data_IF_404647415304
#
_entry.id   IF_404647415304
#
_cell.length_a   1.000
_cell.length_b   1.000
_cell.length_c   1.000
_cell.angle_alpha   90.00
_cell.angle_beta   90.00
_cell.angle_gamma   90.00
#
_symmetry.space_group_name_H-M   'P 1'
#
loop_
_entity.id
_entity.type
_entity.pdbx_description
1 polymer ?
#
# COMPACT_ATOMS: atom_id res chain seq x y z
N UNK A 1 -4.46 29.55 7.33
CA UNK A 1 -5.61 29.09 6.81
C UNK A 1 -4.80 28.27 5.52
N UNK A 2 -5.12 26.76 5.16
CA UNK A 2 -4.98 26.20 4.05
C UNK A 2 -5.79 26.20 3.41
N UNK A 3 -4.75 26.21 1.73
CA UNK A 3 -5.22 27.01 1.13
C UNK A 3 -5.62 26.40 -0.05
N UNK A 4 -6.32 26.01 -0.93
CA UNK A 4 -7.21 25.33 -2.29
C UNK A 4 -5.79 24.95 -2.75
N UNK A 5 -5.40 24.09 -3.33
CA UNK A 5 -4.39 23.53 -4.70
C UNK A 5 -4.57 22.66 -5.39
N UNK A 6 -5.13 23.38 -6.73
CA UNK A 6 -5.71 21.85 -7.63
C UNK A 6 -4.45 22.45 -9.08
N UNK A 7 -3.51 21.36 -9.23
CA UNK A 7 -1.95 21.51 -10.18
C UNK A 7 -2.60 21.18 -11.26
N UNK A 8 -3.51 19.67 -10.88
CA UNK A 8 -3.62 18.40 -12.28
C UNK A 8 -4.49 18.78 -12.97
N UNK A 9 -4.14 19.32 -14.40
CA UNK A 9 -4.96 18.95 -14.98
C UNK A 9 -5.71 18.27 -16.15
N UNK A 10 -5.54 16.53 -15.18
CA UNK A 10 -6.62 15.52 -15.91
C UNK A 10 -7.21 15.33 -14.86
N UNK A 11 -8.34 16.41 -14.73
CA UNK A 11 -9.70 16.18 -13.85
C UNK A 11 -10.70 16.60 -14.99
N UNK A 12 -11.42 15.24 -15.26
CA UNK A 12 -12.89 15.22 -15.92
C UNK A 12 -13.91 16.50 -15.88
N UNK A 13 -14.51 17.49 -16.51
CA UNK A 13 -15.11 18.17 -16.64
C UNK A 13 -16.70 17.53 -16.00
N UNK A 14 -17.16 16.18 -15.91
CA UNK A 14 -18.21 15.79 -15.39
C UNK A 14 -17.72 15.15 -13.69
N UNK A 15 -16.42 15.56 -13.49
CA UNK A 15 -16.27 14.60 -11.79
C UNK A 15 -16.62 16.47 -11.32
N UNK A 16 -17.19 15.89 -9.96
CA UNK A 16 -18.34 16.42 -8.91
C UNK A 16 -17.39 16.56 -7.48
N UNK A 17 -16.66 17.68 -7.30
CA UNK A 17 -15.29 17.49 -5.35
C UNK A 17 -15.92 18.62 -4.77
N UNK A 18 -16.44 18.09 -3.58
CA UNK A 18 -16.98 18.70 -2.88
C UNK A 18 -16.33 18.87 -1.27
N UNK A 19 -15.37 20.14 -0.97
CA UNK A 19 -14.70 19.96 0.45
C UNK A 19 -14.19 21.47 0.58
N UNK A 20 -14.66 21.31 2.06
CA UNK A 20 -13.67 23.08 2.38
C UNK A 20 -11.79 23.08 2.23
N UNK A 21 -11.88 21.89 1.71
CA UNK A 21 -10.14 21.90 1.11
C UNK A 21 -10.24 20.91 0.86
N UNK A 22 -9.19 21.36 -0.72
CA UNK A 22 -9.56 20.36 -1.97
C UNK A 22 -7.45 20.94 -1.91
N UNK A 23 -6.58 19.73 -2.29
CA UNK A 23 -5.57 19.75 -2.22
C UNK A 23 -5.14 18.49 -3.39
N UNK A 24 -4.99 18.69 -4.31
CA UNK A 24 -4.78 17.54 -5.70
C UNK A 24 -3.67 17.71 -6.63
N UNK A 25 -2.74 16.91 -6.45
CA UNK A 25 -1.10 17.23 -6.87
C UNK A 25 -1.02 16.94 -8.41
N UNK A 26 -0.11 17.19 -9.24
CA UNK A 26 0.20 17.04 -10.75
C UNK A 26 -0.05 15.84 -10.60
N UNK A 27 0.00 15.29 -12.13
CA UNK A 27 0.07 13.95 -12.08
C UNK A 27 -1.65 12.76 -11.77
N UNK A 28 -1.71 13.77 -10.70
CA UNK A 28 -3.14 13.02 -10.70
C UNK A 28 -5.03 12.89 -11.71
N UNK A 29 -5.19 11.75 -11.87
CA UNK A 29 -6.54 11.63 -12.89
C UNK A 29 -7.87 11.25 -12.10
N UNK A 30 -8.69 12.31 -12.52
CA UNK A 30 -10.21 12.06 -11.71
C UNK A 30 -10.99 12.13 -13.15
N UNK A 31 -11.33 11.17 -13.53
CA UNK A 31 -12.32 10.08 -14.06
C UNK A 31 -13.85 10.71 -14.04
N UNK A 32 -14.23 10.54 -15.69
CA UNK A 32 -16.10 11.05 -15.54
C UNK A 32 -16.68 10.59 -14.27
N UNK A 33 -17.55 11.76 -13.99
CA UNK A 33 -18.54 10.71 -13.65
C UNK A 33 -18.12 10.59 -12.22
N UNK A 34 -17.05 10.75 -11.80
CA UNK A 34 -16.35 10.43 -10.28
C UNK A 34 -17.26 11.49 -9.52
N UNK A 35 -18.09 11.46 -8.43
CA UNK A 35 -17.73 12.12 -7.30
C UNK A 35 -17.26 11.86 -5.83
N UNK A 36 -16.60 13.03 -5.28
CA UNK A 36 -15.83 13.26 -3.99
C UNK A 36 -16.57 14.36 -3.45
N UNK A 37 -16.66 13.70 -1.97
CA UNK A 37 -17.18 14.77 -1.38
C UNK A 37 -16.77 14.28 0.29
N UNK A 38 -16.01 15.64 1.25
CA UNK A 38 -15.75 15.53 1.97
C UNK A 38 -15.39 16.85 2.97
N UNK A 39 -15.10 16.76 3.91
CA UNK A 39 -14.51 17.96 4.82
C UNK A 39 -12.98 18.61 4.28
N UNK A 40 -11.80 17.52 4.13
CA UNK A 40 -10.50 17.89 3.42
C UNK A 40 -10.58 16.55 2.59
N UNK A 41 -10.12 16.92 1.21
CA UNK A 41 -9.52 15.99 0.59
C UNK A 41 -8.19 16.39 0.06
N UNK A 42 -7.61 15.24 0.44
CA UNK A 42 -5.75 15.36 -0.43
C UNK A 42 -5.35 14.24 -1.41
N UNK A 43 -4.65 14.95 -2.43
CA UNK A 43 -5.13 13.15 -3.31
C UNK A 43 -3.66 13.96 -4.18
N UNK A 44 -2.62 12.92 -4.15
CA UNK A 44 -1.21 12.80 -4.18
C UNK A 44 -0.72 12.91 -5.81
N UNK A 45 0.52 12.30 -5.97
CA UNK A 45 1.16 12.92 -7.55
C UNK A 45 0.51 11.17 -7.82
N UNK A 46 0.03 11.22 -9.41
CA UNK A 46 -0.31 10.12 -10.19
C UNK A 46 -1.21 9.32 -9.54
N UNK A 47 -2.48 9.48 -8.39
CA UNK A 47 -3.43 9.24 -8.42
C UNK A 47 -4.15 8.89 -9.03
N UNK A 48 -4.66 7.91 -9.37
CA UNK A 48 -5.86 7.60 -10.29
C UNK A 48 -7.75 7.34 -9.75
N UNK A 49 -8.68 8.05 -9.67
CA UNK A 49 -9.63 7.93 -9.59
C UNK A 49 -10.46 7.21 -10.71
N UNK A 50 -10.91 6.07 -11.12
CA UNK A 50 -11.13 6.01 -12.37
C UNK A 50 -12.90 5.77 -12.39
N UNK A 51 -13.69 6.14 -13.76
CA UNK A 51 -14.85 6.75 -13.73
C UNK A 51 -16.38 6.11 -13.05
N UNK A 52 -16.96 7.42 -12.46
CA UNK A 52 -18.58 6.19 -12.12
C UNK A 52 -18.27 6.23 -10.58
N UNK A 53 -16.81 6.62 -10.49
CA UNK A 53 -16.35 6.70 -8.38
C UNK A 53 -16.90 7.38 -8.32
N UNK A 54 -17.56 6.90 -6.89
CA UNK A 54 -18.49 7.91 -5.50
C UNK A 54 -18.02 7.57 -4.26
N UNK A 55 -16.96 8.69 -3.82
CA UNK A 55 -16.55 8.68 -2.41
C UNK A 55 -17.33 9.72 -1.66
N UNK A 56 -17.32 9.19 -0.42
CA UNK A 56 -18.11 10.37 0.72
C UNK A 56 -17.72 9.85 2.03
N UNK A 57 -16.98 11.25 2.53
CA UNK A 57 -16.23 11.35 3.72
C UNK A 57 -16.66 12.33 4.63
N UNK A 58 -16.82 11.80 6.17
CA UNK A 58 -17.64 12.66 6.49
C UNK A 58 -16.32 14.15 7.50
N UNK A 59 -15.06 13.32 7.01
CA UNK A 59 -14.18 13.80 7.72
C UNK A 59 -12.98 14.15 6.13
N UNK A 60 -11.62 13.53 6.71
CA UNK A 60 -10.80 13.70 5.79
C UNK A 60 -10.62 12.36 4.61
N UNK A 61 -10.17 12.75 3.30
CA UNK A 61 -10.10 11.70 2.17
C UNK A 61 -8.60 12.22 1.97
N UNK A 62 -7.45 11.06 2.08
CA UNK A 62 -6.07 11.04 1.94
C UNK A 62 -5.90 10.39 1.14
N UNK A 63 -4.95 10.33 -0.12
CA UNK A 63 -4.98 9.59 -1.33
C UNK A 63 -3.22 9.92 -1.40
N UNK A 64 -2.10 8.71 -1.29
CA UNK A 64 -1.08 8.61 -1.39
C UNK A 64 -0.51 8.55 -2.57
N UNK A 65 0.90 8.73 -3.05
CA UNK A 65 1.19 9.05 -4.22
C UNK A 65 0.60 7.43 -4.78
N UNK A 66 0.34 7.29 -6.23
CA UNK A 66 0.33 6.64 -7.19
C UNK A 66 -1.03 5.41 -6.44
N UNK A 67 -1.43 6.11 -5.73
CA UNK A 67 -2.85 4.90 -5.55
C UNK A 67 -3.81 4.90 -6.45
N UNK A 68 -4.73 4.10 -6.50
CA UNK A 68 -5.74 3.83 -7.66
C UNK A 68 -7.02 3.60 -7.14
N UNK A 69 -7.88 3.98 -7.49
CA UNK A 69 -9.41 4.11 -6.90
C UNK A 69 -10.08 3.52 -8.61
N UNK A 70 -10.49 1.84 -8.21
CA UNK A 70 -11.04 1.37 -9.64
C UNK A 70 -12.12 2.10 -9.65
N UNK A 71 -12.53 2.21 -10.70
CA UNK A 71 -14.36 2.23 -11.37
C UNK A 71 -15.25 1.97 -10.53
N UNK A 72 -16.05 2.45 -10.98
CA UNK A 72 -17.39 2.43 -10.27
C UNK A 72 -17.44 2.08 -8.68
N UNK A 73 -16.69 2.54 -7.95
CA UNK A 73 -16.51 1.80 -6.76
C UNK A 73 -17.35 3.33 -6.24
N UNK A 74 -18.05 2.48 -4.88
CA UNK A 74 -19.04 3.49 -3.84
C UNK A 74 -18.34 2.87 -2.55
N UNK A 75 -17.84 4.49 -2.06
CA UNK A 75 -17.34 4.36 -0.75
C UNK A 75 -17.89 5.34 0.20
N UNK A 76 -18.15 4.93 1.24
CA UNK A 76 -18.65 5.93 2.77
C UNK A 76 -18.09 5.46 3.26
N UNK A 77 -17.09 6.55 4.24
CA UNK A 77 -17.02 6.01 5.42
C UNK A 77 -16.77 7.60 6.40
N UNK A 78 -15.87 7.52 7.78
CA UNK A 78 -15.48 9.01 8.47
C UNK A 78 -13.93 9.46 7.78
N UNK A 79 -13.04 8.74 7.99
CA UNK A 79 -11.71 9.09 7.45
C UNK A 79 -11.47 8.56 6.09
N UNK A 80 -10.74 8.27 4.90
CA UNK A 80 -10.25 7.21 4.20
C UNK A 80 -9.01 7.63 3.96
N UNK A 81 -7.77 6.48 4.47
CA UNK A 81 -6.57 6.39 4.20
C UNK A 81 -5.93 5.65 3.19
N UNK A 82 -5.63 6.09 2.12
CA UNK A 82 -4.69 4.97 1.27
C UNK A 82 -3.55 5.95 1.11
N UNK A 83 -2.24 4.92 1.82
CA UNK A 83 -1.00 4.91 1.65
C UNK A 83 -0.62 4.82 -0.29
N UNK A 84 0.71 5.28 -0.27
CA UNK A 84 1.22 5.18 -1.22
C UNK A 84 1.44 3.79 -2.08
N UNK A 85 1.05 3.69 -3.75
CA UNK A 85 1.09 2.57 -4.50
C UNK A 85 0.14 2.13 -3.60
N UNK A 86 -1.04 2.21 -3.08
CA UNK A 86 -1.86 1.06 -2.87
C UNK A 86 -2.94 1.17 -3.96
N UNK A 87 -3.88 0.16 -4.30
CA UNK A 87 -5.06 -0.09 -4.85
C UNK A 87 -5.95 -0.78 -4.62
N UNK A 88 -7.10 -0.14 -4.73
CA UNK A 88 -8.49 -0.42 -4.93
C UNK A 88 -9.31 -0.79 -5.98
N UNK A 89 -9.18 -1.96 -6.82
CA UNK A 89 -9.91 -2.33 -7.88
C UNK A 89 -11.23 -1.95 -7.71
N UNK A 90 -11.70 -2.00 -9.39
CA UNK A 90 -13.04 -1.64 -9.93
C UNK A 90 -14.21 -2.00 -8.92
N UNK A 91 -15.14 -1.28 -8.95
CA UNK A 91 -16.71 -1.86 -8.13
C UNK A 91 -16.34 -2.54 -6.74
N UNK A 92 -15.27 -1.60 -6.01
CA UNK A 92 -15.63 -1.56 -4.22
C UNK A 92 -17.21 -1.00 -3.69
N UNK A 93 -17.64 -1.81 -2.65
CA UNK A 93 -18.06 -1.39 -1.98
C UNK A 93 -17.73 -1.60 -0.46
N UNK A 94 -17.54 0.00 0.06
CA UNK A 94 -17.02 0.41 1.36
C UNK A 94 -18.06 1.29 1.88
N UNK A 95 -18.83 0.35 3.20
CA UNK A 95 -19.71 1.67 3.68
C UNK A 95 -19.32 1.27 5.06
N UNK A 96 -19.97 2.42 5.91
CA UNK A 96 -19.71 2.55 7.49
C UNK A 96 -19.87 3.96 7.88
N UNK A 97 -19.73 3.99 9.21
CA UNK A 97 -19.28 5.20 9.58
C UNK A 97 -18.07 5.85 10.85
N UNK A 98 -17.54 4.77 10.53
CA UNK A 98 -15.52 4.66 10.98
C UNK A 98 -14.91 4.83 9.80
N UNK A 99 -13.33 4.98 10.53
CA UNK A 99 -12.27 5.13 9.67
C UNK A 99 -11.65 3.88 9.06
N UNK A 100 -10.85 4.19 7.62
CA UNK A 100 -10.82 3.03 6.84
C UNK A 100 -9.21 3.62 6.57
N UNK A 101 -8.20 2.71 7.39
CA UNK A 101 -6.23 2.98 6.71
C UNK A 101 -6.33 1.95 5.46
N UNK A 102 -6.08 2.31 5.14
CA UNK A 102 -5.04 0.93 3.51
C UNK A 102 -3.59 1.23 3.58
N UNK A 103 -2.35 0.54 3.92
CA UNK A 103 -1.29 0.74 4.27
C UNK A 103 -0.39 0.63 2.66
N UNK A 104 0.93 0.83 2.65
CA UNK A 104 1.65 1.09 1.45
C UNK A 104 1.71 0.05 0.62
N UNK A 105 1.53 0.54 -0.98
CA UNK A 105 1.10 -0.75 -1.70
C UNK A 105 0.37 -2.49 -1.41
N UNK A 106 -0.74 -1.95 -0.96
CA UNK A 106 -1.62 -2.92 -0.36
C UNK A 106 -2.74 -2.92 -1.87
N UNK A 107 -3.15 -3.67 -2.24
CA UNK A 107 -4.24 -4.66 -3.16
C UNK A 107 -5.39 -5.33 -2.90
N UNK A 108 -6.29 -4.72 -2.96
CA UNK A 108 -7.55 -5.07 -2.63
C UNK A 108 -8.39 -5.82 -4.12
N UNK A 109 -8.90 -6.56 -4.13
CA UNK A 109 -9.46 -7.14 -5.40
C UNK A 109 -10.56 -6.32 -5.99
N UNK A 110 -11.06 -6.81 -6.99
CA UNK A 110 -12.37 -5.96 -7.81
C UNK A 110 -13.39 -6.79 -7.18
N UNK A 111 -14.68 -5.82 -6.98
CA UNK A 111 -15.99 -6.46 -6.54
C UNK A 111 -15.88 -7.16 -4.97
N UNK A 112 -14.99 -6.89 -3.85
CA UNK A 112 -14.82 -6.72 -2.41
C UNK A 112 -15.51 -5.54 -1.46
N UNK A 113 -16.27 -6.69 -0.71
CA UNK A 113 -16.89 -5.39 0.13
C UNK A 113 -16.07 -5.51 1.45
N UNK A 114 -15.76 -3.76 2.07
CA UNK A 114 -15.00 -3.67 3.18
C UNK A 114 -16.17 -3.02 3.81
N UNK A 115 -16.85 -3.64 4.98
CA UNK A 115 -17.64 -2.91 6.01
C UNK A 115 -17.26 -2.08 6.96
N UNK A 116 -17.48 -0.89 7.36
CA UNK A 116 -16.52 0.43 8.63
C UNK A 116 -17.68 0.77 9.25
N UNK A 117 -18.66 -0.39 9.69
CA UNK A 117 -19.52 0.09 10.81
C UNK A 117 -18.74 0.23 12.47
N UNK A 118 -17.86 -0.37 12.19
CA UNK A 118 -16.39 -0.28 13.12
C UNK A 118 -14.74 0.22 12.35
N UNK A 119 -13.62 0.73 12.85
CA UNK A 119 -12.60 0.80 12.27
C UNK A 119 -11.95 -0.06 11.74
N UNK A 120 -11.51 -0.03 10.08
CA UNK A 120 -10.90 -1.19 9.52
C UNK A 120 -9.24 -0.55 9.15
N UNK A 121 -8.58 -1.34 9.80
CA UNK A 121 -7.32 -1.35 9.77
C UNK A 121 -6.81 -2.27 8.28
N UNK A 122 -6.09 -2.25 7.77
CA UNK A 122 -5.15 -3.27 6.66
C UNK A 122 -3.68 -2.47 6.28
N UNK A 123 -3.13 -3.50 7.06
CA UNK A 123 -1.04 -3.05 7.11
C UNK A 123 -0.73 -2.92 5.66
N UNK A 124 0.59 -2.39 5.62
CA UNK A 124 1.15 -2.50 4.34
C UNK A 124 1.22 -3.71 3.38
N UNK A 125 1.43 -3.25 2.24
CA UNK A 125 1.58 -5.10 1.49
C UNK A 125 0.77 -6.02 1.73
N UNK A 126 -0.80 -5.48 1.90
CA UNK A 126 -1.57 -7.05 2.09
C UNK A 126 -2.24 -7.00 0.71
N UNK A 127 -2.15 -8.01 0.66
CA UNK A 127 -3.70 -8.73 -0.75
C UNK A 127 -4.50 -9.34 -0.26
N UNK A 128 -5.61 -8.62 -0.86
CA UNK A 128 -6.73 -9.04 -0.60
C UNK A 128 -7.40 -9.61 -1.67
N UNK A 129 -7.90 -11.62 -2.15
CA UNK A 129 -8.27 -11.39 -3.68
C UNK A 129 -9.90 -10.95 -3.64
N UNK A 130 -10.24 -11.33 -4.96
CA UNK A 130 -11.29 -10.69 -5.32
C UNK A 130 -12.46 -11.19 -4.92
N UNK A 131 -13.99 -10.61 -5.05
CA UNK A 131 -14.93 -11.07 -4.35
C UNK A 131 -14.80 -11.36 -2.70
N UNK A 132 -13.86 -10.94 -2.03
CA UNK A 132 -13.60 -11.42 -0.62
C UNK A 132 -14.54 -9.89 0.18
N UNK A 133 -14.93 -10.25 1.75
CA UNK A 133 -15.49 -9.53 2.23
C UNK A 133 -15.04 -9.33 3.67
N UNK A 134 -15.03 -7.71 4.20
CA UNK A 134 -14.26 -8.07 5.61
C UNK A 134 -15.52 -7.49 5.97
N UNK A 135 -16.00 -7.68 7.24
CA UNK A 135 -17.07 -7.08 8.49
C UNK A 135 -16.58 -6.69 9.42
N UNK A 136 -16.87 -5.70 10.02
CA UNK A 136 -16.59 -4.80 11.41
C UNK A 136 -18.29 -5.11 11.88
N UNK A 137 -18.87 -5.55 11.56
CA UNK A 137 -20.39 -5.39 12.22
C UNK A 137 -20.99 -7.31 11.91
N UNK A 138 -22.24 -7.44 12.60
CA UNK A 138 -22.84 -8.80 12.61
C UNK A 138 -23.77 -8.58 13.58
N UNK A 139 -25.02 -7.91 13.18
CA UNK A 139 -25.91 -7.47 14.04
C UNK A 139 -27.34 -7.73 13.81
N UNK A 140 -28.41 -8.47 14.09
CA UNK A 140 -29.82 -8.19 13.72
C UNK A 140 -30.49 -8.74 13.81
N UNK A 141 -30.36 -9.67 15.40
CA UNK A 141 -30.98 -10.50 15.30
C UNK A 141 -31.99 -9.72 16.86
N UNK A 142 -33.46 -10.38 17.13
CA UNK A 142 -34.24 -9.55 17.74
C UNK A 142 -33.58 -9.37 19.42
N UNK A 143 -33.20 -8.42 19.67
CA UNK A 143 -32.61 -8.47 21.44
C UNK A 143 -33.54 -8.81 22.12
N UNK A 144 -34.55 -8.38 22.35
CA UNK A 144 -35.69 -8.36 23.07
C UNK A 144 -36.28 -9.82 23.36
N UNK A 145 -36.44 -10.37 22.36
CA UNK A 145 -36.12 -11.91 22.01
C UNK A 145 -35.18 -12.98 21.98
N UNK A 146 -33.61 -12.07 23.04
CA UNK A 146 -33.18 -13.33 23.52
C UNK A 146 -31.90 -13.45 22.31
N UNK A 147 -32.05 -13.02 21.53
CA UNK A 147 -30.62 -13.07 20.42
C UNK A 147 -29.28 -12.59 20.87
N UNK A 148 -28.89 -13.17 21.17
CA UNK A 148 -26.91 -12.99 22.16
C UNK A 148 -25.93 -13.05 21.04
N UNK A 149 -26.28 -12.57 19.25
CA UNK A 149 -25.63 -12.89 18.28
C UNK A 149 -25.43 -10.84 17.78
N UNK A 150 -24.42 -10.26 18.65
CA UNK A 150 -24.41 -8.62 18.61
C UNK A 150 -23.12 -8.25 18.97
N UNK A 151 -22.70 -8.41 17.39
CA UNK A 151 -20.93 -7.96 17.27
C UNK A 151 -20.63 -6.93 16.41
N UNK A 152 -19.94 -5.86 16.83
CA UNK A 152 -19.49 -4.25 16.50
C UNK A 152 -18.06 -4.31 16.84
N UNK A 153 -16.95 -4.58 15.88
CA UNK A 153 -15.43 -4.32 16.57
C UNK A 153 -14.86 -4.25 15.71
N UNK A 154 -13.74 -3.14 15.44
CA UNK A 154 -12.68 -3.26 14.71
C UNK A 154 -12.02 -4.74 13.81
N UNK A 155 -11.69 -4.41 12.95
CA UNK A 155 -10.86 -5.92 12.08
C UNK A 155 -9.22 -4.86 11.82
N UNK A 156 -7.99 -5.47 12.16
CA UNK A 156 -7.04 -5.51 11.97
C UNK A 156 -6.61 -6.65 11.08
N UNK A 157 -5.75 -6.10 10.08
CA UNK A 157 -5.14 -7.01 9.06
C UNK A 157 -3.66 -6.65 8.98
N UNK A 158 -2.93 -7.15 9.40
CA UNK A 158 -1.99 -6.41 9.92
C UNK A 158 -0.54 -6.67 8.67
N UNK A 159 1.02 -6.59 8.49
CA UNK A 159 1.54 -6.54 7.18
C UNK A 159 2.06 -7.66 6.54
N UNK A 160 1.90 -7.61 5.16
CA UNK A 160 2.13 -8.73 4.20
C UNK A 160 1.60 -10.20 4.47
N UNK A 161 -0.12 -9.66 4.70
CA UNK A 161 -0.91 -10.82 4.78
C UNK A 161 -1.28 -10.56 3.49
N UNK A 162 -1.40 -12.14 3.14
CA UNK A 162 -2.34 -12.39 1.91
C UNK A 162 -3.56 -13.24 2.15
N UNK A 163 -4.69 -12.90 1.50
CA UNK A 163 -6.38 -13.33 1.43
C UNK A 163 -6.07 -13.64 0.03
N UNK A 164 -5.95 -15.02 0.03
CA UNK A 164 -5.53 -15.70 -1.52
C UNK A 164 -7.01 -15.94 -1.71
N UNK A 165 -6.97 -15.38 -3.25
CA UNK A 165 -7.95 -16.22 -4.20
C UNK A 165 -8.88 -15.09 -4.09
N UNK A 166 -10.51 -15.94 -3.99
CA UNK A 166 -11.80 -15.43 -3.89
C UNK A 166 -12.78 -15.74 -2.86
N UNK A 167 -13.78 -15.12 -2.13
CA UNK A 167 -14.71 -15.92 -1.53
C UNK A 167 -14.42 -15.75 0.09
N UNK A 168 -13.43 -15.19 0.41
CA UNK A 168 -13.40 -14.86 1.72
C UNK A 168 -14.03 -14.01 2.81
N UNK A 169 -14.18 -14.45 4.00
CA UNK A 169 -15.31 -14.00 4.82
C UNK A 169 -13.90 -13.12 5.74
N UNK A 170 -13.83 -11.81 6.65
CA UNK A 170 -12.99 -11.87 7.93
C UNK A 170 -14.26 -11.32 8.94
N UNK A 171 -14.41 -11.67 9.76
CA UNK A 171 -15.36 -11.52 10.57
C UNK A 171 -15.18 -10.48 11.43
N UNK A 172 -16.47 -10.31 12.44
CA UNK A 172 -15.97 -8.77 13.01
C UNK A 172 -14.95 -8.88 14.62
N UNK A 173 -13.87 -7.81 14.63
CA UNK A 173 -13.40 -8.15 15.58
C UNK A 173 -12.32 -9.20 15.49
N UNK A 174 -11.92 -9.55 14.28
CA UNK A 174 -10.25 -10.77 13.72
C UNK A 174 -9.51 -9.54 13.58
N UNK A 175 -8.03 -10.20 14.10
CA UNK A 175 -7.25 -9.80 13.43
C UNK A 175 -6.29 -10.68 13.00
N UNK A 176 -5.85 -10.66 11.30
CA UNK A 176 -4.97 -11.31 10.75
C UNK A 176 -3.53 -10.62 10.84
N UNK A 177 -2.75 -11.94 11.76
CA UNK A 177 -1.26 -11.68 12.19
C UNK A 177 -0.43 -11.38 10.58
N UNK A 178 0.57 -10.77 11.23
CA UNK A 178 1.41 -10.03 10.27
C UNK A 178 1.74 -11.18 9.43
N UNK A 179 2.07 -10.93 8.14
CA UNK A 179 2.28 -12.57 6.81
C UNK A 179 1.52 -13.59 7.02
N UNK A 180 0.76 -13.91 7.51
CA UNK A 180 -0.22 -14.76 7.56
C UNK A 180 -0.85 -15.24 6.11
N UNK A 181 -1.28 -16.19 5.87
CA UNK A 181 -2.16 -16.77 4.46
C UNK A 181 -3.56 -17.11 4.79
N UNK A 182 -4.30 -16.22 4.09
CA UNK A 182 -5.83 -17.12 4.31
C UNK A 182 -6.13 -18.05 3.03
N UNK A 183 -6.33 -19.05 2.93
CA UNK A 183 -6.59 -19.94 1.49
C UNK A 183 -7.97 -19.37 1.05
N UNK A 184 -8.02 -19.79 -0.56
CA UNK A 184 -9.41 -19.23 -0.90
C UNK A 184 -10.64 -20.03 -0.50
N UNK A 185 -11.83 -19.14 -0.53
CA UNK A 185 -13.15 -19.62 0.21
C UNK A 185 -12.85 -20.03 1.76
N UNK A 186 -12.16 -19.15 2.71
CA UNK A 186 -12.43 -19.15 3.98
C UNK A 186 -13.13 -18.20 4.53
N UNK A 187 -13.87 -18.93 5.61
CA UNK A 187 -14.51 -18.06 6.87
C UNK A 187 -13.79 -18.01 8.01
N UNK A 188 -13.05 -16.53 8.15
CA UNK A 188 -12.42 -16.36 9.36
C UNK A 188 -12.84 -15.58 10.13
N UNK A 189 -13.29 -16.41 11.48
CA UNK A 189 -14.32 -16.11 12.36
C UNK A 189 -13.29 -16.18 13.68
N UNK A 190 -11.84 -16.43 13.66
CA UNK A 190 -10.91 -16.36 14.78
C UNK A 190 -9.60 -15.82 14.65
N UNK A 191 -9.43 -14.65 15.45
CA UNK A 191 -7.63 -14.25 15.08
C UNK A 191 -6.93 -15.69 14.28
N UNK A 192 -5.86 -14.88 13.20
CA UNK A 192 -4.88 -15.85 13.01
C UNK A 192 -3.83 -15.31 13.27
N UNK A 193 -2.69 -16.48 14.00
CA UNK A 193 -1.62 -15.66 14.45
C UNK A 193 -0.55 -15.65 13.23
N UNK A 194 0.87 -14.89 13.53
CA UNK A 194 1.37 -13.96 12.69
C UNK A 194 1.95 -15.51 12.05
N UNK A 195 2.88 -14.94 10.31
CA UNK A 195 2.89 -16.82 9.57
C UNK A 195 2.32 -17.52 9.66
N UNK A 196 1.35 -17.53 9.84
CA UNK A 196 -0.03 -19.10 10.00
C UNK A 196 -0.67 -18.81 8.64
N UNK A 197 -0.95 -20.21 8.07
CA UNK A 197 -1.80 -20.18 6.99
C UNK A 197 -2.83 -20.65 7.57
N UNK A 198 -4.25 -20.33 7.19
CA UNK A 198 -5.45 -20.59 7.56
C UNK A 198 -6.40 -20.77 6.29
N UNK A 199 -7.25 -21.78 6.50
CA UNK A 199 -8.11 -22.63 5.64
C UNK A 199 -9.39 -22.98 5.71
N UNK A 200 -10.75 -22.90 5.13
CA UNK A 200 -11.94 -23.61 5.19
C UNK A 200 -12.86 -22.67 5.82
N UNK A 201 -13.76 -23.74 6.34
CA UNK A 201 -15.39 -22.43 6.60
C UNK A 201 -15.93 -23.92 7.77
N UNK A 202 -15.59 -23.09 9.16
CA UNK A 202 -14.71 -21.81 9.41
C UNK A 202 -13.38 -22.70 9.56
N UNK A 203 -12.19 -21.08 8.85
CA UNK A 203 -11.17 -21.31 9.20
C UNK A 203 -10.35 -21.95 9.90
N UNK A 204 -9.16 -22.88 9.56
CA UNK A 204 -8.53 -23.47 10.92
C UNK A 204 -7.19 -23.71 10.23
N UNK A 205 -6.35 -23.83 11.14
CA UNK A 205 -4.84 -23.48 10.87
C UNK A 205 -4.58 -24.72 9.55
N UNK A 206 -3.12 -24.67 9.00
CA UNK A 206 -2.52 -25.26 7.99
C UNK A 206 -1.67 -25.73 8.21
N UNK A 207 -0.98 -26.74 9.37
CA UNK A 207 0.72 -26.79 9.87
C UNK A 207 1.56 -26.88 9.09
N UNK A 208 0.80 -27.91 8.07
CA UNK A 208 2.36 -28.34 6.93
C UNK A 208 2.45 -26.96 5.53
N UNK A 209 2.03 -25.67 5.82
CA UNK A 209 1.94 -24.72 4.94
C UNK A 209 2.47 -23.72 6.10
N UNK A 210 4.02 -23.36 5.39
CA UNK A 210 4.42 -21.92 6.06
C UNK A 210 4.81 -21.16 5.14
N UNK A 211 3.54 -20.08 5.43
CA UNK A 211 3.57 -18.58 4.13
C UNK A 211 4.49 -18.20 3.81
N UNK A 212 5.81 -17.98 4.77
CA UNK A 212 7.62 -17.60 4.73
C UNK A 212 8.51 -18.12 5.48
N UNK A 213 9.57 -18.00 4.98
CA UNK A 213 10.73 -18.56 5.78
C UNK A 213 11.78 -17.77 6.31
N UNK A 214 12.68 -18.16 7.03
CA UNK A 214 13.27 -16.73 7.68
C UNK A 214 14.36 -16.47 6.42
N UNK A 215 15.23 -15.29 6.17
CA UNK A 215 16.02 -14.73 5.21
C UNK A 215 16.73 -14.16 5.78
N UNK A 216 18.39 -14.50 5.51
CA UNK A 216 19.23 -13.24 5.82
C UNK A 216 19.44 -11.96 5.04
N UNK A 217 20.49 -10.96 5.83
CA UNK A 217 20.72 -9.84 4.87
C UNK A 217 21.07 -9.87 3.54
N UNK A 218 22.38 -11.21 3.60
CA UNK A 218 22.87 -11.79 2.77
C UNK A 218 21.95 -12.73 1.39
N UNK A 219 21.34 -13.05 1.74
CA UNK A 219 19.81 -13.49 0.72
C UNK A 219 19.55 -12.69 0.18
N UNK A 220 18.82 -11.02 0.92
CA UNK A 220 17.86 -10.52 0.77
C UNK A 220 18.86 -9.41 -0.75
N UNK A 221 20.20 -9.69 0.01
CA UNK A 221 21.31 -8.69 -1.35
C UNK A 221 21.56 -9.26 -2.27
N UNK A 222 21.74 -11.04 -2.48
CA UNK A 222 21.59 -11.41 -3.65
C UNK A 222 20.16 -10.84 -4.66
N UNK A 223 19.00 -11.83 -4.01
CA UNK A 223 18.15 -11.13 -4.45
C UNK A 223 17.76 -9.66 -5.14
N UNK A 224 18.39 -9.15 -3.99
CA UNK A 224 18.30 -7.42 -4.89
C UNK A 224 19.53 -7.72 -6.30
N UNK A 225 20.49 -7.84 -5.71
CA UNK A 225 21.55 -7.41 -6.88
C UNK A 225 20.92 -8.19 -8.47
N UNK A 226 20.09 -9.31 -8.40
CA UNK A 226 19.28 -9.55 -9.19
C UNK A 226 18.30 -8.84 -10.11
N UNK A 227 17.71 -8.02 -9.28
CA UNK A 227 16.64 -7.34 -9.42
C UNK A 227 17.21 -6.22 -10.15
N UNK A 228 18.50 -5.66 -9.28
CA UNK A 228 19.43 -4.46 -10.21
C UNK A 228 19.72 -4.77 -11.62
N UNK A 229 20.21 -5.56 -11.86
CA UNK A 229 20.67 -6.55 -13.19
C UNK A 229 19.14 -6.30 -14.40
N UNK A 230 18.44 -7.14 -13.41
CA UNK A 230 17.31 -6.92 -14.75
C UNK A 230 16.83 -5.78 -14.49
N UNK A 231 16.23 -4.62 -13.64
CA UNK A 231 16.16 -3.32 -14.14
C UNK A 231 16.97 -2.36 -14.77
N UNK A 232 17.97 -2.71 -15.09
CA UNK A 232 18.83 -2.12 -15.77
C UNK A 232 19.10 -2.84 -17.19
N UNK A 233 18.73 -4.07 -17.65
CA UNK A 233 18.28 -4.64 -18.58
C UNK A 233 16.73 -4.04 -19.53
N UNK A 234 15.94 -4.02 -18.47
CA UNK A 234 14.97 -3.51 -18.95
C UNK A 234 14.86 -1.94 -19.43
N UNK A 235 15.36 -1.44 -18.92
CA UNK A 235 15.43 0.02 -18.46
C UNK A 235 16.15 1.11 -19.69
N UNK A 236 17.37 0.61 -20.51
CA UNK A 236 18.64 1.55 -20.26
C UNK A 236 19.50 0.66 -21.47
N UNK A 237 20.23 1.46 -22.33
CA UNK A 237 21.95 0.60 -22.21
C UNK A 237 22.81 1.41 -20.90
N UNK A 238 22.77 0.19 -20.17
CA UNK A 238 22.98 0.33 -18.69
C UNK A 238 24.54 -0.58 -18.91
N UNK A 239 25.78 0.30 -18.24
CA UNK A 239 27.30 -0.45 -17.67
C UNK A 239 27.12 -0.73 -16.71
N UNK A 240 27.56 -1.75 -16.27
CA UNK A 240 28.11 -2.38 -14.79
C UNK A 240 29.54 -1.92 -14.91
N UNK A 241 29.71 -1.62 -13.88
CA UNK A 241 30.80 -0.56 -13.79
C UNK A 241 31.97 -1.17 -12.61
N UNK A 242 33.30 -1.45 -13.27
CA UNK A 242 34.47 -2.37 -12.84
C UNK A 242 34.83 -1.35 -11.71
N UNK A 243 34.97 -2.26 -10.38
CA UNK A 243 35.13 -1.59 -9.24
C UNK A 243 35.22 -2.11 -8.39
N UNK A 244 36.02 -1.72 -6.84
CA UNK A 244 35.87 -2.42 -5.32
C UNK A 244 34.16 -2.28 -4.85
N UNK A 245 33.01 -2.04 -5.51
CA UNK A 245 31.86 -2.03 -5.02
C UNK A 245 31.24 -2.29 -6.68
N UNK A 246 30.09 -2.98 -6.16
CA UNK A 246 28.96 -3.04 -6.95
C UNK A 246 28.53 -1.62 -7.50
N UNK A 247 28.36 -1.71 -8.39
CA UNK A 247 27.92 0.20 -9.10
C UNK A 247 27.44 -0.39 -10.52
N UNK A 248 26.12 0.53 -11.20
CA UNK A 248 25.83 0.48 -12.01
C UNK A 248 25.54 1.54 -12.88
N UNK A 249 25.78 1.97 -14.03
CA UNK A 249 25.65 3.48 -14.52
C UNK A 249 24.16 3.23 -15.56
N UNK A 250 23.59 3.99 -15.57
CA UNK A 250 21.94 3.60 -16.06
C UNK A 250 21.75 5.02 -17.35
N UNK A 251 21.98 4.94 -18.23
CA UNK A 251 21.80 6.03 -19.15
C UNK A 251 19.95 5.94 -19.64
N UNK A 252 19.39 6.75 -19.63
CA UNK A 252 17.75 6.98 -19.50
C UNK A 252 16.99 7.98 -19.92
N UNK A 253 16.40 8.31 -20.69
CA UNK A 253 15.66 9.25 -20.89
C UNK A 253 15.30 10.73 -19.88
N UNK A 254 15.56 10.25 -18.66
CA UNK A 254 15.70 11.32 -17.35
C UNK A 254 17.13 11.30 -17.14
N UNK A 255 18.00 10.78 -17.88
CA UNK A 255 19.36 11.14 -17.83
C UNK A 255 20.32 10.44 -17.09
N UNK A 256 21.90 10.56 -17.03
CA UNK A 256 22.69 9.70 -16.16
C UNK A 256 22.17 9.68 -14.99
N UNK A 257 22.52 7.85 -14.18
CA UNK A 257 21.80 7.60 -12.94
C UNK A 257 23.09 6.66 -12.42
N UNK A 258 23.33 6.76 -11.43
CA UNK A 258 24.31 5.77 -10.45
C UNK A 258 23.33 4.81 -9.67
N UNK A 259 23.30 3.65 -9.67
CA UNK A 259 22.92 2.47 -8.45
C UNK A 259 24.48 2.09 -8.02
N UNK A 260 24.52 2.29 -6.91
CA UNK A 260 25.52 1.79 -5.79
C UNK A 260 24.80 0.61 -4.92
N UNK A 261 25.73 -0.66 -4.28
CA UNK A 261 25.51 -1.57 -3.24
C UNK A 261 26.83 -1.19 -2.34
N UNK A 262 26.38 -0.84 -1.07
CA UNK A 262 27.61 -0.85 0.00
C UNK A 262 26.70 -1.68 1.40
N UNK A 263 27.83 -1.29 1.67
CA UNK A 263 27.70 -2.32 3.35
C UNK A 263 26.50 -1.47 4.25
N UNK A 264 27.20 0.01 4.50
CA UNK A 264 26.66 0.70 5.25
C UNK A 264 26.63 2.05 4.68
N UNK A 265 25.48 3.26 5.73
CA UNK A 265 25.14 4.20 5.05
C UNK A 265 26.36 5.74 5.11
N UNK A 266 27.36 4.88 6.21
CA UNK A 266 28.60 5.54 6.22
C UNK A 266 29.19 5.55 4.72
N UNK A 267 29.43 4.88 4.01
CA UNK A 267 30.09 4.43 2.91
C UNK A 267 29.57 5.23 1.70
N UNK A 268 28.20 6.11 2.11
CA UNK A 268 27.70 6.82 1.07
C UNK A 268 28.52 8.19 0.99
N UNK A 269 29.36 8.35 1.76
CA UNK A 269 29.26 10.25 2.11
C UNK A 269 30.36 10.58 1.09
N UNK A 270 31.37 9.54 0.21
CA UNK A 270 32.24 9.34 -0.13
C UNK A 270 31.69 9.19 -2.23
N UNK A 271 30.51 8.91 -2.06
CA UNK A 271 29.92 8.45 -3.39
C UNK A 271 28.60 9.81 -3.93
N UNK A 272 29.05 9.02 -4.90
CA UNK A 272 27.87 9.91 -6.17
C UNK A 272 26.61 9.13 -6.45
N UNK A 273 25.76 8.97 -5.92
CA UNK A 273 24.47 8.04 -6.42
C UNK A 273 23.31 8.42 -6.78
N UNK A 274 22.39 8.19 -7.26
CA UNK A 274 21.05 8.58 -7.73
C UNK A 274 20.14 7.61 -7.00
N UNK A 275 20.60 5.73 -6.35
CA UNK A 275 19.76 5.09 -5.82
C UNK A 275 21.14 4.49 -5.20
N UNK A 276 20.92 3.82 -3.86
CA UNK A 276 21.63 3.11 -3.03
C UNK A 276 21.06 2.11 -2.05
N UNK A 277 21.90 0.84 -2.33
CA UNK A 277 21.43 -0.28 -1.86
C UNK A 277 22.43 -0.35 -0.38
N UNK A 278 21.87 -0.79 0.78
CA UNK A 278 22.58 -0.91 1.88
C UNK A 278 22.26 -1.86 2.57
N UNK A 279 23.00 -2.73 2.91
CA UNK A 279 22.72 -3.89 4.14
C UNK A 279 21.83 -3.46 5.78
N UNK A 280 22.29 -2.19 6.58
CA UNK A 280 22.23 -1.56 7.20
C UNK A 280 22.47 -0.10 6.98
N UNK A 281 21.49 0.81 8.52
CA UNK A 281 22.37 1.77 8.99
C UNK A 281 21.18 2.87 8.11
N UNK A 282 20.24 2.85 7.51
CA UNK A 282 19.68 4.16 7.46
C UNK A 282 18.93 4.52 8.79
N UNK A 283 18.83 5.51 8.64
CA UNK A 283 18.57 6.60 9.83
C UNK A 283 17.32 7.84 9.45
N UNK A 284 16.71 8.32 10.07
CA UNK A 284 15.41 8.95 9.56
C UNK A 284 16.09 10.64 9.74
N UNK A 285 16.93 11.39 10.76
CA UNK A 285 17.58 12.36 11.36
C UNK A 285 18.23 12.44 9.84
N UNK A 286 18.70 11.21 9.18
CA UNK A 286 19.96 12.25 8.39
C UNK A 286 19.64 11.81 6.97
N UNK A 287 19.46 13.22 6.16
CA UNK A 287 19.55 13.59 4.78
C UNK A 287 20.52 12.80 3.59
N UNK A 288 20.18 12.47 2.60
CA UNK A 288 20.57 11.93 1.69
C UNK A 288 20.64 12.41 0.68
N UNK A 289 21.51 12.10 -0.23
CA UNK A 289 21.99 13.21 -1.70
C UNK A 289 20.96 12.10 -2.87
N UNK A 290 20.98 10.87 -2.69
CA UNK A 290 20.16 10.08 -3.33
C UNK A 290 18.91 9.15 -2.88
N UNK A 291 18.40 8.62 -2.89
CA UNK A 291 17.44 7.68 -2.64
C UNK A 291 18.32 6.42 -1.95
N UNK A 292 17.99 6.03 -0.58
CA UNK A 292 18.38 4.65 -0.28
C UNK A 292 17.27 3.70 0.64
N UNK A 293 18.20 2.19 -0.12
CA UNK A 293 17.04 1.53 0.01
C UNK A 293 17.71 0.48 1.31
N UNK A 294 17.50 -0.09 2.47
CA UNK A 294 17.91 -0.34 3.48
C UNK A 294 17.64 -2.02 3.47
N UNK A 295 17.93 -3.01 3.57
CA UNK A 295 17.78 -4.52 2.85
C UNK A 295 17.36 -4.79 4.66
N UNK A 296 18.39 -4.62 5.53
CA UNK A 296 17.82 -4.98 7.12
C UNK A 296 16.70 -4.72 7.65
N UNK A 297 15.95 -3.24 7.64
CA UNK A 297 14.62 -2.26 7.91
C UNK A 297 13.72 -2.90 7.20
N UNK A 298 14.13 -2.76 5.90
CA UNK A 298 13.09 -3.21 4.84
C UNK A 298 12.10 -1.65 4.36
N UNK A 299 13.06 -0.50 5.09
CA UNK A 299 12.93 1.00 4.67
C UNK A 299 13.47 1.63 3.65
N UNK A 300 13.57 3.01 2.68
CA UNK A 300 14.12 3.52 2.31
C UNK A 300 13.65 4.81 2.62
N UNK A 301 15.00 5.75 2.16
CA UNK A 301 14.91 7.29 2.04
C UNK A 301 14.14 7.23 0.35
N UNK A 302 12.89 8.51 0.88
CA UNK A 302 12.50 9.14 -0.62
C UNK A 302 12.78 9.95 -0.94
N UNK A 303 13.20 10.19 -2.27
CA UNK A 303 13.60 11.51 -2.94
C UNK A 303 12.96 12.21 -3.85
N UNK A 304 11.68 10.75 -4.32
CA UNK A 304 10.25 11.63 -5.28
C UNK A 304 11.14 11.59 -6.59
N UNK A 305 12.27 11.09 -6.73
CA UNK A 305 12.73 11.53 -7.86
C UNK A 305 12.31 10.63 -9.53
N UNK A 306 12.55 10.80 -10.12
CA UNK A 306 11.79 10.05 -11.31
C UNK A 306 12.63 8.29 -11.75
N UNK A 307 13.60 8.43 -11.75
CA UNK A 307 14.35 7.37 -11.35
C UNK A 307 14.25 6.53 -10.51
N UNK A 308 13.88 6.89 -9.05
CA UNK A 308 13.22 5.91 -7.98
C UNK A 308 11.90 5.43 -8.27
N UNK A 309 11.45 6.53 -8.67
CA UNK A 309 9.75 5.97 -9.22
C UNK A 309 9.98 4.76 -10.35
N UNK A 310 10.40 4.90 -11.12
CA UNK A 310 10.76 3.52 -11.85
C UNK A 310 11.32 2.64 -11.09
N UNK A 311 12.64 2.90 -10.14
CA UNK A 311 12.98 1.53 -9.37
C UNK A 311 11.86 1.07 -8.50
N UNK A 312 11.39 1.26 -7.97
CA UNK A 312 10.35 1.50 -7.00
C UNK A 312 9.00 0.20 -7.96
N UNK A 313 8.83 1.11 -8.84
CA UNK A 313 7.34 0.32 -9.51
C UNK A 313 7.55 -0.58 -10.22
N UNK A 314 8.93 -0.85 -10.70
CA UNK A 314 9.69 -2.28 -10.76
C UNK A 314 9.85 -3.25 -9.69
N UNK A 315 10.30 -2.53 -8.33
CA UNK A 315 10.64 -3.34 -6.79
C UNK A 315 9.00 -4.03 -6.75
N UNK A 316 8.32 -3.22 -6.96
CA UNK A 316 6.82 -3.94 -6.33
C UNK A 316 6.00 -4.79 -6.95
N UNK A 317 6.08 -4.66 -8.68
CA UNK A 317 5.86 -5.83 -9.97
C UNK A 317 6.60 -6.77 -9.11
N UNK A 318 8.25 -6.93 -9.18
CA UNK A 318 8.37 -8.22 -8.24
C UNK A 318 8.42 -8.60 -6.85
N UNK A 319 7.02 -8.11 -6.41
CA UNK A 319 7.16 -8.49 -4.87
C UNK A 319 7.98 -7.84 -4.13
N UNK A 320 8.88 -6.83 -4.47
CA UNK A 320 9.95 -6.47 -3.39
C UNK A 320 9.84 -4.95 -2.59
N UNK A 321 9.56 -4.99 -1.52
CA UNK A 321 8.84 -3.99 -0.81
C UNK A 321 9.68 -3.21 -0.11
N UNK A 322 9.73 -2.00 0.12
CA UNK A 322 10.50 -1.20 1.06
C UNK A 322 9.57 0.23 1.44
N UNK A 323 9.17 -0.06 2.78
CA UNK A 323 8.50 1.34 3.61
C UNK A 323 9.36 2.60 3.31
N UNK A 324 8.69 4.07 2.76
CA UNK A 324 9.22 5.07 2.83
C UNK A 324 9.38 5.46 4.71
N UNK A 325 10.76 6.21 4.91
CA UNK A 325 10.91 6.57 6.04
C UNK A 325 10.66 8.03 6.17
N UNK A 326 10.81 8.45 5.35
CA UNK A 326 10.36 10.12 4.76
C UNK A 326 9.17 10.17 4.04
N UNK A 327 8.10 11.36 4.62
CA UNK A 327 6.94 11.38 3.43
C UNK A 327 5.37 11.60 4.78
N UNK A 328 4.31 10.88 4.14
CA UNK A 328 2.87 11.59 4.89
C UNK A 328 2.90 9.88 5.49
N UNK A 329 3.44 9.15 5.51
CA UNK A 329 3.14 7.77 6.29
C UNK A 329 3.17 7.68 7.58
N UNK A 330 3.90 8.36 8.49
CA UNK A 330 4.14 8.21 9.81
C UNK A 330 2.92 9.28 10.21
N UNK A 331 2.04 10.07 10.29
CA UNK A 331 1.19 10.98 10.52
C UNK A 331 -0.06 10.14 10.83
N UNK A 332 -0.18 8.95 10.37
CA UNK A 332 -1.39 7.98 10.23
C UNK A 332 -0.95 6.90 10.75
N UNK A 333 0.21 6.02 11.21
CA UNK A 333 0.26 5.22 11.80
C UNK A 333 0.28 5.23 13.41
N UNK A 334 0.14 6.19 14.21
CA UNK A 334 -0.22 6.37 15.55
C UNK A 334 -2.11 5.83 16.14
#
# INVERSE_FOLDING_TARGET
MKKNSITSSSISKTANLKAEIINISDEATIGENVKISAKEIYISRGCKVEEGTNISATGTIFLGDFTLIGANSIIQVNNLTLMDYSKLQRNMFMNGGNDCFIGYNSWIGSNCILNVAESLYIGNGVGIGTYSSVWTHGHHGELLEGCKIHKVSPVRIENDVWILGCYNVISPGVVVGEKALVMTGSIVTKDVPPMTAVGGNPAKSIPSLAPYEEVTVEDKLVKMTSFIQEFCELFTSSKKLSGEKSSWLIESEYGSHTIVIVDSTEELESLEYSIAIVKKGLREEKEYKGSVFDLSSKYYYKTSSKIEIKFIQFLLYEKARFMPINGHTRKYER
#
